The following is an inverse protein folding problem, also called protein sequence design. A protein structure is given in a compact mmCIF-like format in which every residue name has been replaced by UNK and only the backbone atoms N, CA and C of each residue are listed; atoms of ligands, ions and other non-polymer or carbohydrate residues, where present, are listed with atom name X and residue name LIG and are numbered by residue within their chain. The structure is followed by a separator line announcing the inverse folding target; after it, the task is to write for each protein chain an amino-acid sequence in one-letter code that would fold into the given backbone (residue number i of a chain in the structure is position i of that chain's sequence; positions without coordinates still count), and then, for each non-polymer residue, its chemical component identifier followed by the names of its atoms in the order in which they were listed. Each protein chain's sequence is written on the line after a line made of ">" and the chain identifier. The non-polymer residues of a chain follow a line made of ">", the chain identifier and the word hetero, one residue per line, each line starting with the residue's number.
data_IF_957126842086
#
_entry.id   IF_957126842086
#
_cell.length_a   1.000
_cell.length_b   1.000
_cell.length_c   1.000
_cell.angle_alpha   90.00
_cell.angle_beta   90.00
_cell.angle_gamma   90.00
#
_symmetry.space_group_name_H-M   'P 1'
#
loop_
_entity.id
_entity.type
_entity.pdbx_description
1 polymer ?
#
# COMPACT_ATOMS: atom_id res chain seq x y z
N UNK A 1 -5.00 -2.47 19.81
CA UNK A 1 -3.88 -2.18 19.72
C UNK A 1 -3.58 -1.46 17.71
N UNK A 2 -3.70 -0.10 17.94
CA UNK A 2 -3.68 -0.09 16.61
C UNK A 2 -2.09 0.01 16.08
N UNK A 3 -1.48 -0.08 15.00
CA UNK A 3 -0.35 -0.05 14.39
C UNK A 3 -0.65 1.18 13.44
N UNK A 4 -0.29 2.53 13.55
CA UNK A 4 -0.17 3.51 12.59
C UNK A 4 1.03 3.41 11.34
N UNK A 5 0.91 3.53 10.76
CA UNK A 5 2.01 2.92 9.55
C UNK A 5 1.66 4.73 8.91
N UNK A 6 3.25 4.91 8.48
CA UNK A 6 3.31 6.18 7.88
C UNK A 6 4.19 6.12 6.93
N UNK A 7 3.45 5.47 5.84
CA UNK A 7 4.04 5.34 4.61
C UNK A 7 4.79 6.65 4.02
N UNK A 8 4.55 7.36 3.90
CA UNK A 8 4.79 9.20 3.25
C UNK A 8 6.56 9.38 4.13
N UNK A 9 6.63 9.54 5.54
CA UNK A 9 7.50 9.51 6.29
C UNK A 9 8.37 8.77 6.46
N UNK A 10 8.21 7.14 6.17
CA UNK A 10 9.50 6.08 5.62
C UNK A 10 10.03 6.43 4.41
N UNK A 11 9.00 7.00 3.34
CA UNK A 11 9.47 7.34 1.72
C UNK A 11 10.71 8.20 1.88
N UNK A 12 9.93 9.62 3.12
CA UNK A 12 10.63 11.17 2.93
C UNK A 12 12.48 10.97 3.43
N UNK A 13 12.05 9.57 4.60
CA UNK A 13 13.24 9.27 5.30
C UNK A 13 14.63 8.60 5.01
N UNK A 14 13.83 7.63 3.49
CA UNK A 14 14.52 6.56 2.71
C UNK A 14 15.55 7.75 1.83
N UNK A 15 14.27 8.52 0.96
CA UNK A 15 14.81 9.55 0.00
C UNK A 15 16.35 10.40 0.91
N UNK A 16 16.10 10.95 2.58
CA UNK A 16 16.90 11.52 3.43
C UNK A 16 18.17 10.97 3.40
N UNK A 17 18.12 9.66 3.35
CA UNK A 17 19.33 8.96 4.24
C UNK A 17 20.11 8.66 2.49
N UNK A 18 19.64 8.64 1.40
CA UNK A 18 20.13 8.08 -0.06
C UNK A 18 20.59 9.41 -0.28
N UNK A 19 20.21 10.24 -0.60
CA UNK A 19 20.69 11.68 -0.33
C UNK A 19 21.86 12.23 0.33
N UNK A 20 22.45 11.38 1.61
CA UNK A 20 23.32 11.91 2.32
C UNK A 20 24.65 11.82 1.41
N UNK A 21 25.09 11.33 0.55
CA UNK A 21 26.42 11.00 -0.27
C UNK A 21 25.85 11.59 -1.50
N UNK A 22 25.04 12.66 -1.87
CA UNK A 22 25.22 12.75 -3.85
C UNK A 22 26.19 14.52 -3.95
N UNK A 23 26.51 14.60 -2.87
CA UNK A 23 28.15 15.42 -2.81
C UNK A 23 29.04 14.70 -2.58
N UNK A 24 29.66 14.38 -3.53
CA UNK A 24 31.17 13.18 -3.69
C UNK A 24 32.14 14.11 -3.85
N UNK A 25 32.15 15.47 -4.22
CA UNK A 25 33.22 16.30 -4.38
C UNK A 25 34.58 16.45 -3.70
N UNK A 26 33.97 16.20 -2.04
CA UNK A 26 35.16 16.17 -0.94
C UNK A 26 36.22 15.25 -1.44
N UNK A 27 35.30 13.84 -1.38
CA UNK A 27 36.02 12.43 -2.34
C UNK A 27 37.33 12.36 -3.44
N UNK A 28 36.06 13.15 -5.01
CA UNK A 28 36.23 13.21 -6.16
C UNK A 28 37.77 14.11 -6.02
N UNK A 29 37.57 14.99 -5.39
CA UNK A 29 39.21 16.18 -5.24
C UNK A 29 39.72 15.71 -4.66
N UNK A 30 40.18 14.46 -3.66
CA UNK A 30 41.12 13.44 -3.33
C UNK A 30 42.26 12.64 -4.80
N UNK A 31 40.98 12.02 -5.96
CA UNK A 31 41.86 11.30 -7.31
C UNK A 31 42.89 12.28 -7.51
N UNK A 32 42.72 13.07 -7.66
CA UNK A 32 43.02 14.11 -9.09
C UNK A 32 45.07 14.16 -8.76
N UNK A 33 46.00 13.92 -7.38
CA UNK A 33 47.14 14.02 -8.07
C UNK A 33 48.12 12.26 -6.94
N UNK A 34 48.80 12.65 -7.48
CA UNK A 34 50.09 12.13 -6.67
C UNK A 34 50.94 12.97 -6.19
N UNK A 35 51.36 12.71 -5.37
CA UNK A 35 52.45 14.02 -4.51
C UNK A 35 53.66 13.76 -4.99
N UNK A 36 54.63 14.20 -5.80
CA UNK A 36 55.86 14.01 -5.38
C UNK A 36 56.57 14.64 -4.61
N UNK A 37 56.52 14.00 -3.76
CA UNK A 37 57.84 14.07 -2.35
C UNK A 37 59.36 13.67 -3.08
N UNK A 38 59.85 13.70 -4.11
CA UNK A 38 61.28 13.48 -4.46
C UNK A 38 61.50 11.69 -4.55
N UNK A 39 62.88 11.94 -5.10
CA UNK A 39 63.40 10.16 -5.28
C UNK A 39 64.10 9.42 -4.75
N UNK A 40 63.71 10.34 -3.17
CA UNK A 40 64.84 9.32 -2.09
C UNK A 40 63.93 8.43 -1.70
N UNK A 41 64.56 7.45 -0.98
CA UNK A 41 63.14 6.01 -0.44
C UNK A 41 62.57 6.45 0.88
N UNK A 42 63.09 7.37 1.65
CA UNK A 42 61.70 7.81 2.30
C UNK A 42 60.58 8.84 2.01
N UNK A 43 61.20 9.39 0.66
CA UNK A 43 60.24 10.55 -0.11
C UNK A 43 59.05 8.95 -0.92
N UNK A 44 59.19 8.58 -1.41
CA UNK A 44 58.54 7.06 -2.25
C UNK A 44 57.79 6.50 -0.94
N UNK A 45 58.39 6.39 0.22
CA UNK A 45 57.62 5.84 1.13
C UNK A 45 56.79 6.01 1.50
N UNK A 46 57.00 7.38 1.52
CA UNK A 46 56.16 8.15 2.19
C UNK A 46 55.12 9.19 0.91
N UNK A 47 54.79 8.85 -0.26
CA UNK A 47 53.86 9.00 -1.32
C UNK A 47 53.32 7.50 -1.22
N UNK A 48 53.53 6.39 -0.94
CA UNK A 48 52.96 5.13 -1.04
C UNK A 48 52.23 5.13 0.04
N UNK A 49 52.39 5.58 0.93
CA UNK A 49 51.09 5.50 2.38
C UNK A 49 50.35 6.49 2.27
N UNK A 50 50.57 7.92 1.56
CA UNK A 50 49.29 8.97 1.17
C UNK A 50 48.69 8.41 0.24
N UNK A 51 49.39 7.45 -0.85
CA UNK A 51 48.25 6.65 -1.98
C UNK A 51 47.32 5.98 -1.24
N UNK A 52 47.66 5.11 -0.47
CA UNK A 52 47.06 3.69 -0.45
C UNK A 52 46.39 4.37 0.85
N UNK A 53 46.12 5.65 1.63
CA UNK A 53 45.12 6.11 2.53
C UNK A 53 44.21 6.61 1.43
N UNK A 54 44.53 7.65 0.76
CA UNK A 54 44.16 8.08 -0.14
C UNK A 54 42.78 7.00 -1.02
N UNK A 55 43.51 6.40 -1.06
CA UNK A 55 42.34 5.51 -2.32
C UNK A 55 41.70 4.84 -1.33
N UNK A 56 42.17 4.41 0.26
CA UNK A 56 41.05 3.57 1.03
C UNK A 56 39.67 4.74 1.29
N UNK A 57 40.31 5.92 1.47
CA UNK A 57 39.46 7.18 1.63
C UNK A 57 38.11 7.00 0.80
N UNK A 58 38.59 6.90 -0.18
CA UNK A 58 37.73 7.29 -1.77
C UNK A 58 36.86 6.38 -1.15
N UNK A 59 37.39 4.93 -2.02
CA UNK A 59 36.30 3.33 -1.57
C UNK A 59 35.50 3.75 -0.43
N UNK A 60 35.95 3.48 0.51
CA UNK A 60 34.98 3.53 1.65
C UNK A 60 34.24 4.67 1.49
N UNK A 61 34.42 5.68 0.71
CA UNK A 61 33.02 6.89 0.76
C UNK A 61 32.14 6.07 -0.23
N UNK A 62 32.65 5.57 -1.55
CA UNK A 62 31.83 5.04 -2.69
C UNK A 62 31.30 3.63 -1.67
N UNK A 63 31.46 3.06 -1.22
CA UNK A 63 31.14 1.74 -0.86
C UNK A 63 29.73 2.47 0.45
N UNK A 64 29.94 3.57 1.06
CA UNK A 64 28.92 4.39 1.97
C UNK A 64 28.08 4.83 1.08
N UNK A 65 28.01 5.58 0.21
CA UNK A 65 27.04 5.98 -1.17
C UNK A 65 25.98 5.15 -1.55
N UNK A 66 26.47 3.69 -1.82
CA UNK A 66 26.21 2.55 -1.97
C UNK A 66 25.25 1.99 -0.96
N UNK A 67 26.17 2.16 0.12
CA UNK A 67 24.78 1.00 0.85
C UNK A 67 23.79 2.56 1.48
N UNK A 68 23.98 3.87 1.38
CA UNK A 68 22.59 4.46 1.10
C UNK A 68 21.63 4.31 0.42
N UNK A 69 22.08 4.13 -1.04
CA UNK A 69 21.59 4.26 -1.78
C UNK A 69 20.83 2.39 -1.83
N UNK A 70 21.20 1.63 -1.47
CA UNK A 70 20.56 0.52 -1.02
C UNK A 70 19.40 0.50 0.06
N UNK A 71 19.63 1.30 0.75
CA UNK A 71 19.10 1.89 1.83
C UNK A 71 17.42 2.46 1.97
N UNK A 72 17.49 3.48 0.59
CA UNK A 72 16.89 4.39 0.36
C UNK A 72 15.84 3.18 -0.35
N UNK A 73 16.84 1.92 -1.58
CA UNK A 73 15.37 1.45 -2.23
C UNK A 73 14.45 0.68 -1.21
N UNK A 74 15.22 0.13 -0.25
CA UNK A 74 14.66 -1.14 0.92
C UNK A 74 13.48 -0.35 1.54
N UNK A 75 14.07 0.57 2.21
CA UNK A 75 12.47 1.31 2.91
C UNK A 75 11.96 1.42 2.39
N UNK A 76 11.75 2.40 0.48
CA UNK A 76 10.81 2.42 -0.01
C UNK A 76 10.06 1.42 -0.20
N UNK A 77 10.75 0.09 -0.98
CA UNK A 77 10.06 -0.97 -1.58
C UNK A 77 9.03 -1.47 -0.19
N UNK A 78 9.72 -1.28 1.45
CA UNK A 78 8.98 -1.74 2.47
C UNK A 78 7.97 -0.87 2.71
N UNK A 79 8.18 0.74 2.66
CA UNK A 79 6.79 1.35 2.41
C UNK A 79 5.63 1.18 1.26
N UNK A 80 5.89 0.56 -0.13
CA UNK A 80 4.97 0.63 -0.64
C UNK A 80 4.32 -0.73 -0.54
N UNK A 81 5.17 -1.70 -0.22
CA UNK A 81 4.66 -3.22 -0.05
C UNK A 81 3.57 -3.22 1.41
N UNK A 82 3.92 -2.02 2.60
CA UNK A 82 2.34 -2.57 3.77
C UNK A 82 2.13 -1.53 3.14
N UNK A 83 1.78 -0.54 2.42
CA UNK A 83 0.85 0.23 1.37
C UNK A 83 -0.12 -0.31 0.54
N UNK A 84 0.58 -1.34 0.09
CA UNK A 84 -0.27 -1.83 -0.89
C UNK A 84 -1.12 -2.93 -0.27
N UNK A 85 -0.62 -3.98 1.23
CA UNK A 85 -0.86 -4.89 1.69
C UNK A 85 -2.25 -4.45 2.80
N UNK A 86 -2.17 -3.07 2.82
CA UNK A 86 -3.41 -2.22 3.27
C UNK A 86 -4.48 -1.92 2.66
N UNK A 87 -4.37 -1.53 1.48
CA UNK A 87 -5.27 -1.37 0.24
C UNK A 87 -5.56 -2.98 -0.07
N UNK A 88 -4.89 -3.82 -0.21
CA UNK A 88 -5.43 -5.26 -0.41
C UNK A 88 -6.26 -5.63 0.72
N UNK A 89 -6.24 -5.38 1.93
CA UNK A 89 -6.77 -5.95 3.17
C UNK A 89 -8.46 -4.86 3.05
N UNK A 90 -8.17 -3.40 2.61
CA UNK A 90 -9.16 -2.44 2.90
C UNK A 90 -10.30 -2.98 1.48
N UNK A 91 -9.69 -3.64 0.38
CA UNK A 91 -10.90 -3.59 -0.61
C UNK A 91 -11.08 -5.16 -0.49
N UNK A 92 -10.45 -5.99 0.70
CA UNK A 92 -11.62 -7.38 0.78
C UNK A 92 -12.38 -7.20 1.46
N UNK A 93 -11.93 -6.43 2.85
CA UNK A 93 -13.29 -5.98 3.67
C UNK A 93 -14.36 -5.48 3.28
N UNK A 94 -14.20 -4.20 1.83
CA UNK A 94 -14.88 -3.43 1.52
C UNK A 94 -15.90 -4.91 0.54
N UNK A 95 -15.40 -5.27 -0.23
CA UNK A 95 -15.74 -6.61 -0.75
C UNK A 95 -16.46 -7.89 -0.26
N UNK A 96 -16.34 -8.04 0.86
CA UNK A 96 -17.37 -8.54 2.31
C UNK A 96 -18.30 -7.93 2.74
N UNK A 97 -17.71 -6.51 3.04
CA UNK A 97 -19.52 -5.67 3.07
C UNK A 97 -20.47 -5.80 1.93
N UNK A 98 -20.03 -5.64 0.96
CA UNK A 98 -20.48 -5.63 -0.56
C UNK A 98 -21.81 -7.00 -0.34
N UNK A 99 -20.72 -8.02 -0.31
CA UNK A 99 -20.94 -9.42 -0.36
C UNK A 99 -22.50 -9.67 0.62
N UNK A 100 -21.99 -8.93 1.86
CA UNK A 100 -23.07 -9.48 3.04
C UNK A 100 -24.10 -8.55 2.67
N UNK A 101 -24.22 -7.21 2.65
CA UNK A 101 -25.85 -6.31 2.23
C UNK A 101 -26.00 -6.90 0.91
N UNK A 102 -25.41 -7.48 -0.19
CA UNK A 102 -26.58 -8.70 -0.96
C UNK A 102 -27.19 -9.85 -0.68
N UNK A 103 -26.39 -10.31 0.08
CA UNK A 103 -26.88 -11.30 1.17
C UNK A 103 -28.12 -10.99 1.56
N UNK A 104 -28.23 -9.93 2.67
CA UNK A 104 -29.16 -9.36 3.74
C UNK A 104 -30.67 -8.75 2.82
N UNK A 105 -30.22 -8.20 1.52
CA UNK A 105 -31.31 -7.49 0.93
C UNK A 105 -32.05 -9.15 -0.02
N UNK A 106 -30.92 -10.30 -0.02
CA UNK A 106 -32.00 -11.23 -0.83
C UNK A 106 -32.96 -12.40 0.29
N UNK A 107 -32.31 -12.26 1.70
CA UNK A 107 -32.89 -12.57 2.70
C UNK A 107 -33.83 -11.94 3.11
N UNK A 108 -34.07 -10.84 2.96
CA UNK A 108 -35.28 -9.66 3.05
C UNK A 108 -35.98 -9.90 2.49
N UNK A 109 -35.88 -10.06 0.94
CA UNK A 109 -36.80 -10.00 -0.10
C UNK A 109 -37.27 -11.48 0.11
N UNK A 110 -36.54 -12.75 0.41
CA UNK A 110 -37.08 -13.98 0.65
C UNK A 110 -38.02 -14.37 1.79
N UNK A 111 -37.99 -13.54 2.91
CA UNK A 111 -38.62 -13.19 4.21
C UNK A 111 -40.15 -12.80 3.86
N UNK A 112 -40.30 -11.55 2.73
CA UNK A 112 -41.30 -10.70 2.56
C UNK A 112 -41.82 -12.13 1.87
N UNK A 113 -41.39 -12.04 0.89
CA UNK A 113 -41.99 -13.58 -0.17
C UNK A 113 -42.99 -14.89 0.67
N UNK A 114 -42.15 -15.62 1.77
CA UNK A 114 -42.46 -16.09 2.75
C UNK A 114 -44.10 -15.88 3.70
N UNK A 115 -43.72 -14.14 3.67
CA UNK A 115 -44.91 -13.88 4.81
C UNK A 115 -45.54 -13.49 4.32
N UNK A 116 -46.19 -13.26 2.83
CA UNK A 116 -47.21 -13.20 1.84
C UNK A 116 -47.61 -14.41 1.40
N UNK A 117 -46.70 -15.39 1.38
CA UNK A 117 -47.30 -16.47 0.71
C UNK A 117 -48.50 -17.26 1.85
N UNK A 118 -47.55 -17.19 3.23
CA UNK A 118 -48.14 -17.83 4.43
C UNK A 118 -49.11 -16.99 4.95
N UNK A 119 -49.48 -15.64 4.66
CA UNK A 119 -50.42 -14.82 4.70
C UNK A 119 -51.29 -14.46 3.73
N UNK A 120 -51.33 -15.30 2.23
CA UNK A 120 -52.20 -15.02 1.74
C UNK A 120 -52.16 -13.68 1.23
N UNK A 121 -51.28 -12.44 0.95
CA UNK A 121 -51.13 -11.40 0.72
C UNK A 121 -50.95 -10.50 -0.42
N UNK A 122 -51.73 -11.35 -1.53
CA UNK A 122 -51.25 -11.12 -2.69
C UNK A 122 -52.07 -9.88 -3.19
N UNK A 123 -51.05 -9.03 -4.08
CA UNK A 123 -51.39 -7.94 -4.92
C UNK A 123 -52.15 -8.08 -5.90
N UNK A 124 -53.42 -7.65 -6.52
CA UNK A 124 -54.28 -7.72 -7.43
C UNK A 124 -53.88 -7.06 -8.57
N UNK A 125 -53.22 -8.11 -9.96
CA UNK A 125 -52.91 -7.33 -11.21
C UNK A 125 -54.33 -6.79 -11.90
N UNK A 126 -54.11 -5.39 -11.56
CA UNK A 126 -54.27 -4.29 -12.70
C UNK A 126 -55.32 -4.70 -13.90
N UNK A 127 -53.96 -5.35 -14.83
CA UNK A 127 -54.17 -5.97 -15.90
C UNK A 127 -54.53 -7.38 -16.83
N UNK A 128 -54.67 -8.39 -15.78
CA UNK A 128 -55.61 -9.35 -15.98
C UNK A 128 -56.60 -9.77 -15.31
N UNK A 129 -57.71 -10.18 -15.38
CA UNK A 129 -58.45 -10.75 -14.50
C UNK A 129 -58.77 -11.95 -13.88
N UNK A 130 -57.01 -12.27 -12.96
CA UNK A 130 -56.90 -13.28 -12.38
C UNK A 130 -56.31 -12.56 -11.27
N UNK A 131 -57.08 -12.66 -9.98
CA UNK A 131 -56.69 -11.78 -8.84
C UNK A 131 -55.29 -11.98 -8.37
N UNK A 132 -54.21 -12.70 -8.59
CA UNK A 132 -53.45 -13.42 -7.66
C UNK A 132 -52.25 -13.52 -8.53
N UNK A 133 -51.21 -12.54 -8.45
CA UNK A 133 -50.06 -12.28 -8.72
C UNK A 133 -49.44 -12.86 -7.82
N UNK A 134 -48.65 -13.91 -7.23
CA UNK A 134 -48.01 -14.36 -6.29
C UNK A 134 -46.40 -13.87 -5.43
N UNK A 135 -46.23 -12.35 -5.94
CA UNK A 135 -44.53 -12.22 -5.94
C UNK A 135 -44.04 -10.75 -6.52
N UNK A 136 -44.77 -9.77 -5.88
CA UNK A 136 -44.18 -8.91 -5.78
C UNK A 136 -42.91 -8.17 -4.53
N UNK A 137 -43.30 -8.98 -3.40
CA UNK A 137 -41.98 -8.98 -2.57
C UNK A 137 -41.84 -7.93 -2.06
N UNK A 138 -42.74 -7.55 -1.22
CA UNK A 138 -42.94 -6.32 -0.25
C UNK A 138 -42.87 -6.34 1.44
N UNK A 139 -43.47 -7.77 1.30
CA UNK A 139 -44.83 -8.44 2.63
C UNK A 139 -45.68 -7.88 3.02
N UNK A 140 -46.17 -6.55 2.32
CA UNK A 140 -47.71 -5.90 2.75
C UNK A 140 -48.81 -6.36 2.08
N UNK A 141 -49.72 -6.35 2.89
CA UNK A 141 -50.74 -6.33 2.81
C UNK A 141 -51.84 -5.33 1.31
N UNK A 142 -51.63 -5.67 0.16
CA UNK A 142 -52.45 -4.27 -0.43
C UNK A 142 -53.73 -4.67 -0.70
N UNK A 143 -54.32 -5.88 -0.15
CA UNK A 143 -55.69 -5.81 0.14
C UNK A 143 -56.50 -5.34 1.47
N UNK A 144 -56.34 -3.61 1.14
CA UNK A 144 -56.99 -3.23 2.92
C UNK A 144 -58.67 -3.25 3.01
N UNK A 145 -59.21 -4.20 2.10
CA UNK A 145 -60.59 -4.97 2.40
C UNK A 145 -60.95 -5.75 3.05
N UNK A 146 -59.47 -6.72 3.69
CA UNK A 146 -59.95 -7.79 4.31
C UNK A 146 -59.81 -7.62 5.77
N UNK A 147 -60.95 -7.97 6.31
CA UNK A 147 -61.02 -7.69 8.37
C UNK A 147 -60.19 -8.70 8.94
N UNK A 148 -59.62 -7.53 9.93
CA UNK A 148 -57.97 -8.01 10.83
C UNK A 148 -58.48 -9.00 11.40
#
# INVERSE_FOLDING_TARGET
>A
MSTTFDADGIKASAKNIGALMDDMTAFSNLKPQWPNAGHFELAQWLERIVDDRRNAIVAHAEHLKTAFEDMETTLTNIATDFENADGDNANKIKTSITELISHVESDISTMDKNTENDQHNFTPDSTSGNTNKPDDGDGYNDNLSDPI
#
